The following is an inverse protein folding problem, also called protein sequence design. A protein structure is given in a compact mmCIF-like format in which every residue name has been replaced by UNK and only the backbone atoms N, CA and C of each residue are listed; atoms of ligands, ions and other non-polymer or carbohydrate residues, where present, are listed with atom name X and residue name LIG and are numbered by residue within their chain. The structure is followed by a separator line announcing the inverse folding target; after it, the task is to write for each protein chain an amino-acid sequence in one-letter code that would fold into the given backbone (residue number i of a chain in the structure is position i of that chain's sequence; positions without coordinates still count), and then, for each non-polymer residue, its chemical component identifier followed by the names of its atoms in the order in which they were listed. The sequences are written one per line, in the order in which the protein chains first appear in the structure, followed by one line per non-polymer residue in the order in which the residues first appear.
data_IF_968712362277
#
_entry.id   IF_968712362277
#
_cell.length_a   1.000
_cell.length_b   1.000
_cell.length_c   1.000
_cell.angle_alpha   90.00
_cell.angle_beta   90.00
_cell.angle_gamma   90.00
#
_symmetry.space_group_name_H-M   'P 1'
#
loop_
_entity.id
_entity.type
_entity.pdbx_description
1 polymer ?
#
# COMPACT_ATOMS: atom_id res chain seq x y z
N UNK A 1 -5.23 -9.29 -25.36
CA UNK A 1 -6.41 -9.52 -24.60
C UNK A 1 -6.02 -10.33 -23.39
N UNK A 2 -6.06 -11.68 -22.96
CA UNK A 2 -5.79 -12.37 -21.93
C UNK A 2 -5.07 -12.15 -20.85
N UNK A 3 -4.29 -11.37 -21.43
CA UNK A 3 -2.78 -10.95 -20.06
C UNK A 3 -3.15 -9.75 -19.52
N UNK A 4 -3.86 -9.27 -19.60
CA UNK A 4 -4.82 -7.75 -18.79
C UNK A 4 -5.57 -8.38 -17.91
N UNK A 5 -6.26 -9.67 -18.26
CA UNK A 5 -7.17 -10.13 -17.38
C UNK A 5 -6.87 -10.23 -15.79
N UNK A 6 -5.42 -10.20 -15.37
CA UNK A 6 -4.53 -10.28 -14.19
C UNK A 6 -4.64 -9.07 -13.59
N UNK A 7 -4.28 -8.35 -14.56
CA UNK A 7 -4.48 -6.66 -13.89
C UNK A 7 -5.45 -6.27 -13.58
N UNK A 8 -6.28 -6.37 -14.20
CA UNK A 8 -7.53 -5.76 -14.05
C UNK A 8 -8.63 -6.21 -13.05
N UNK A 9 -8.27 -7.17 -12.85
CA UNK A 9 -9.00 -8.45 -11.29
C UNK A 9 -8.06 -7.55 -10.22
N UNK A 10 -6.77 -7.39 -10.54
CA UNK A 10 -6.07 -6.79 -8.97
C UNK A 10 -6.98 -5.63 -8.80
N UNK A 11 -6.72 -4.46 -9.72
CA UNK A 11 -6.95 -3.62 -9.78
C UNK A 11 -8.76 -3.24 -9.09
N UNK A 12 -9.59 -4.14 -9.28
CA UNK A 12 -10.89 -4.10 -9.22
C UNK A 12 -10.90 -4.66 -7.10
N UNK A 13 -10.19 -5.40 -7.17
CA UNK A 13 -9.60 -6.01 -5.86
C UNK A 13 -9.25 -5.15 -4.84
N UNK A 14 -8.51 -4.37 -5.19
CA UNK A 14 -7.74 -3.18 -4.62
C UNK A 14 -8.68 -2.00 -4.63
N UNK A 15 -9.25 -1.18 -5.11
CA UNK A 15 -10.18 -0.47 -5.09
C UNK A 15 -11.25 -0.80 -4.18
N UNK A 16 -11.78 -1.99 -4.40
CA UNK A 16 -12.68 -2.65 -3.41
C UNK A 16 -12.61 -2.39 -2.09
N UNK A 17 -11.48 -3.36 -2.00
CA UNK A 17 -10.49 -3.10 -0.41
C UNK A 17 -10.23 -1.73 0.08
N UNK A 18 -9.98 -0.80 -0.86
CA UNK A 18 -9.97 0.61 -0.32
C UNK A 18 -10.93 1.22 -0.37
N UNK A 19 -12.00 0.79 -0.77
CA UNK A 19 -13.63 1.31 -0.12
C UNK A 19 -13.92 1.37 1.23
N UNK A 20 -13.57 0.57 2.39
CA UNK A 20 -13.67 0.87 3.69
C UNK A 20 -13.51 1.97 4.37
N UNK A 21 -14.30 2.23 4.69
CA UNK A 21 -14.66 3.59 5.47
C UNK A 21 -13.69 3.58 6.74
N UNK A 22 -12.82 4.79 7.36
CA UNK A 22 -12.42 4.73 8.05
C UNK A 22 -12.82 4.34 9.55
N UNK A 23 -12.63 3.14 10.03
CA UNK A 23 -13.58 2.82 11.49
C UNK A 23 -13.61 3.59 12.13
N UNK A 24 -14.53 3.43 13.24
CA UNK A 24 -14.46 4.62 14.29
C UNK A 24 -12.98 4.43 14.90
N UNK A 25 -12.80 5.51 15.58
CA UNK A 25 -11.21 5.24 16.42
C UNK A 25 -11.53 4.36 17.53
N UNK A 26 -10.61 3.54 17.99
CA UNK A 26 -10.71 2.17 18.71
C UNK A 26 -10.83 3.11 20.11
N UNK A 27 -11.77 3.28 20.76
CA UNK A 27 -12.06 3.47 21.88
C UNK A 27 -11.51 2.37 22.90
N UNK A 28 -11.04 1.97 23.04
CA UNK A 28 -10.99 0.98 24.24
C UNK A 28 -10.66 -0.42 23.90
N UNK A 29 -9.46 -1.12 23.18
CA UNK A 29 -9.50 -2.61 23.76
C UNK A 29 -8.51 -2.39 24.52
N UNK A 30 -9.22 -2.82 25.94
CA UNK A 30 -8.46 -3.20 27.55
C UNK A 30 -7.89 -4.08 27.67
N UNK A 31 -6.90 -4.21 26.69
CA UNK A 31 -6.06 -5.33 26.82
C UNK A 31 -4.53 -5.02 25.93
N UNK A 32 -4.07 -4.31 26.08
CA UNK A 32 -2.78 -4.39 25.59
C UNK A 32 -2.17 -5.76 25.38
N UNK A 33 -1.66 -6.44 24.30
CA UNK A 33 -1.40 -7.59 24.12
C UNK A 33 0.50 -7.46 24.94
N UNK A 34 0.26 -7.81 26.13
CA UNK A 34 1.52 -7.78 26.89
C UNK A 34 3.35 -7.49 26.38
N UNK A 35 2.92 -8.54 25.00
CA UNK A 35 4.05 -8.25 24.23
C UNK A 35 4.52 -7.45 23.73
N UNK A 36 3.68 -6.25 23.17
CA UNK A 36 4.21 -5.51 23.05
C UNK A 36 4.66 -4.19 23.74
N UNK A 37 4.67 -4.10 25.07
CA UNK A 37 5.05 -2.88 25.91
C UNK A 37 5.93 -1.93 25.65
N UNK A 38 7.24 -2.96 24.82
CA UNK A 38 8.22 -1.83 24.13
C UNK A 38 7.72 -1.12 22.68
N UNK A 39 6.88 -1.05 22.60
CA UNK A 39 6.38 -0.02 21.57
C UNK A 39 5.65 1.30 22.37
N UNK A 40 5.08 1.20 22.90
CA UNK A 40 4.40 2.26 24.06
C UNK A 40 4.88 3.47 23.88
N UNK A 41 6.03 3.33 23.57
CA UNK A 41 7.07 4.80 23.55
C UNK A 41 7.49 5.49 22.14
N UNK A 42 6.63 4.42 21.09
CA UNK A 42 7.09 5.30 20.19
C UNK A 42 6.82 6.70 19.26
N UNK A 43 7.09 7.09 19.56
CA UNK A 43 6.42 9.01 18.68
C UNK A 43 6.86 8.43 17.42
N UNK A 44 5.92 8.12 16.76
CA UNK A 44 6.18 8.26 14.90
C UNK A 44 5.64 9.61 14.77
N UNK A 45 5.90 10.70 14.19
CA UNK A 45 5.34 12.10 13.94
C UNK A 45 5.64 12.01 12.35
N UNK A 46 3.98 11.30 11.63
CA UNK A 46 3.52 11.66 10.43
C UNK A 46 3.13 12.86 10.24
N UNK A 47 3.68 14.11 9.91
CA UNK A 47 3.66 14.67 9.17
C UNK A 47 2.51 15.58 9.26
N UNK A 48 3.02 16.51 10.68
CA UNK A 48 2.19 17.46 11.52
C UNK A 48 0.95 16.74 12.26
N UNK A 49 0.59 15.52 12.27
CA UNK A 49 -0.11 14.83 13.16
C UNK A 49 0.79 13.77 13.95
N UNK A 50 0.23 14.20 15.09
CA UNK A 50 0.96 12.80 16.01
C UNK A 50 0.43 11.60 15.52
N UNK A 51 0.60 11.03 15.54
CA UNK A 51 0.26 8.91 15.36
C UNK A 51 0.71 8.21 16.43
N UNK A 52 1.17 8.84 17.69
CA UNK A 52 1.23 8.61 18.83
C UNK A 52 0.21 6.92 19.64
N UNK A 53 1.02 6.65 20.20
CA UNK A 53 0.26 5.26 20.77
C UNK A 53 -0.56 5.89 21.59
N UNK A 54 -0.14 7.46 22.09
CA UNK A 54 -1.55 8.26 22.93
C UNK A 54 -2.73 8.51 21.82
N UNK A 55 -2.64 8.73 20.97
CA UNK A 55 -3.92 8.70 20.40
C UNK A 55 -4.61 8.04 19.48
N UNK A 56 -3.72 7.05 18.91
CA UNK A 56 -4.96 5.70 18.57
C UNK A 56 -4.48 3.99 19.24
N UNK A 57 -3.95 4.20 20.37
CA UNK A 57 -3.44 3.12 21.05
C UNK A 57 -2.67 2.01 20.21
N UNK A 58 -1.66 0.85 20.64
CA UNK A 58 -0.40 0.23 20.33
C UNK A 58 -1.58 -0.34 18.81
N UNK A 59 -2.88 -1.13 18.60
CA UNK A 59 -3.12 -1.25 17.99
C UNK A 59 -3.62 -0.70 16.93
N UNK A 60 -4.51 0.69 17.19
CA UNK A 60 -4.48 1.47 15.77
C UNK A 60 -3.07 1.71 15.20
N UNK A 61 -2.14 1.92 15.37
CA UNK A 61 -0.77 1.92 15.27
C UNK A 61 -0.83 0.48 14.46
N UNK A 62 -0.46 -0.26 14.49
CA UNK A 62 -0.46 -2.05 14.27
C UNK A 62 -1.38 -2.13 12.73
N UNK A 63 -2.72 -1.50 13.34
CA UNK A 63 -3.42 -1.70 11.74
C UNK A 63 -2.80 -0.67 10.98
N UNK A 64 -2.54 0.54 11.01
CA UNK A 64 -2.38 1.71 10.20
C UNK A 64 -1.11 1.26 9.33
N UNK A 65 0.14 0.72 10.16
CA UNK A 65 1.15 -0.07 9.65
C UNK A 65 1.02 -0.85 8.91
N UNK A 66 0.20 -1.71 8.86
CA UNK A 66 -0.16 -3.39 8.66
C UNK A 66 -1.10 -2.85 7.10
N UNK A 67 -1.68 -1.63 7.34
CA UNK A 67 -2.54 -1.36 5.88
C UNK A 67 -1.44 -0.82 4.64
N UNK A 68 -0.69 0.14 5.49
CA UNK A 68 0.05 0.98 4.76
C UNK A 68 1.06 0.04 4.10
N UNK A 69 1.75 -1.30 4.62
CA UNK A 69 2.43 -2.27 4.02
C UNK A 69 1.64 -2.96 3.09
N UNK A 70 0.29 -3.34 3.15
CA UNK A 70 -0.23 -4.12 2.49
C UNK A 70 -0.66 -3.30 1.17
N UNK A 71 -1.22 -2.12 1.22
CA UNK A 71 -0.82 -0.90 -0.18
C UNK A 71 0.31 -1.14 -1.12
N UNK A 72 1.25 -1.15 -0.36
CA UNK A 72 2.67 -1.55 -0.59
C UNK A 72 3.27 -2.73 -1.61
N UNK A 73 2.54 -3.22 -0.98
CA UNK A 73 2.50 -5.34 -2.13
C UNK A 73 1.63 -4.72 -2.86
N UNK A 74 0.60 -4.43 -2.69
CA UNK A 74 -0.63 -4.99 -3.76
C UNK A 74 -0.30 -3.60 -4.98
N UNK A 75 -0.02 -2.49 -4.88
CA UNK A 75 0.64 -1.95 -5.92
C UNK A 75 2.07 -2.25 -6.66
N UNK A 76 2.92 -3.24 -5.65
CA UNK A 76 4.03 -4.01 -6.34
C UNK A 76 3.39 -4.83 -7.29
N UNK A 77 2.19 -5.62 -7.04
CA UNK A 77 1.81 -7.01 -7.50
C UNK A 77 0.92 -6.32 -8.87
N UNK A 78 -0.03 -5.10 -8.79
CA UNK A 78 -0.15 -5.14 -10.21
C UNK A 78 1.08 -3.88 -11.07
N UNK A 79 1.89 -3.24 -10.61
CA UNK A 79 2.71 -3.20 -11.58
C UNK A 79 3.75 -4.76 -12.31
N UNK A 80 4.07 -5.60 -11.25
CA UNK A 80 4.11 -6.86 -12.10
C UNK A 80 3.62 -7.53 -13.02
N UNK A 81 1.86 -7.35 -12.50
CA UNK A 81 0.92 -8.13 -13.80
C UNK A 81 0.48 -7.26 -15.26
N UNK A 82 1.02 -5.50 -14.48
CA UNK A 82 1.47 -4.37 -15.75
C UNK A 82 2.50 -4.71 -16.63
N UNK A 83 3.80 -5.17 -15.88
CA UNK A 83 5.11 -5.73 -16.59
C UNK A 83 4.51 -6.79 -17.48
N UNK A 84 3.45 -7.81 -17.04
CA UNK A 84 3.08 -8.66 -17.83
C UNK A 84 2.43 -8.91 -19.40
N UNK A 85 1.63 -7.01 -19.04
CA UNK A 85 0.53 -7.19 -20.14
C UNK A 85 1.13 -6.61 -20.86
N UNK A 86 2.55 -5.41 -20.69
CA UNK A 86 3.20 -4.35 -21.34
C UNK A 86 4.64 -4.84 -22.11
N UNK A 87 4.76 -5.73 -21.17
CA UNK A 87 6.41 -6.16 -21.24
C UNK A 87 7.65 -4.76 -21.09
N UNK A 88 6.83 -3.97 -20.80
CA UNK A 88 7.57 -2.46 -20.75
C UNK A 88 7.65 -2.05 -19.36
N UNK A 89 8.77 -1.78 -18.45
CA UNK A 89 8.97 -1.74 -17.10
C UNK A 89 8.53 -0.39 -17.08
N UNK A 90 9.01 0.77 -17.64
CA UNK A 90 8.30 2.05 -17.61
C UNK A 90 6.55 2.12 -17.85
N UNK A 91 6.40 1.58 -18.89
CA UNK A 91 4.93 1.83 -18.98
C UNK A 91 4.53 1.06 -18.22
N UNK A 92 4.97 -0.05 -17.56
CA UNK A 92 3.87 -1.05 -16.13
C UNK A 92 4.50 0.34 -14.96
N UNK A 93 5.58 0.67 -14.78
CA UNK A 93 5.42 1.66 -13.56
C UNK A 93 4.31 2.85 -13.88
N UNK A 94 4.53 3.63 -15.06
CA UNK A 94 3.82 4.34 -15.05
C UNK A 94 1.84 4.18 -14.95
N UNK A 95 1.62 3.14 -15.63
CA UNK A 95 0.13 2.76 -15.22
C UNK A 95 -0.02 2.22 -14.04
N UNK A 96 0.82 1.93 -13.43
CA UNK A 96 0.21 1.58 -11.78
C UNK A 96 0.77 2.64 -10.84
N UNK A 97 1.41 4.08 -11.36
CA UNK A 97 1.62 4.73 -11.13
C UNK A 97 -0.01 5.85 -11.11
N UNK A 98 -0.86 5.55 -12.22
CA UNK A 98 -1.69 6.37 -12.46
C UNK A 98 -3.22 5.56 -11.68
N UNK A 99 -3.07 4.01 -11.53
CA UNK A 99 -3.69 3.34 -10.74
C UNK A 99 -3.67 3.96 -9.51
N UNK A 100 -2.62 4.14 -8.58
CA UNK A 100 -2.62 4.88 -7.57
C UNK A 100 -3.25 6.48 -7.06
N UNK A 101 -2.73 7.04 -8.35
CA UNK A 101 -3.31 8.03 -8.13
C UNK A 101 -5.25 7.82 -8.53
N UNK A 102 -5.50 7.20 -8.91
CA UNK A 102 -7.14 7.25 -9.33
C UNK A 102 -7.61 6.62 -8.16
N UNK A 103 -6.63 5.48 -7.15
CA UNK A 103 -7.58 4.77 -5.89
C UNK A 103 -7.61 6.25 -4.95
N UNK A 104 -6.58 6.99 -4.77
CA UNK A 104 -6.54 8.54 -3.81
C UNK A 104 -7.58 9.51 -4.57
N UNK A 105 -7.97 9.48 -5.87
CA UNK A 105 -9.17 10.31 -5.78
C UNK A 105 -10.15 9.49 -5.92
N UNK A 106 -10.76 8.41 -5.73
CA UNK A 106 -11.87 7.41 -5.52
C UNK A 106 -11.83 7.95 -4.10
N UNK A 107 -10.93 7.22 -3.31
CA UNK A 107 -10.88 7.25 -1.48
C UNK A 107 -11.67 9.05 -1.01
N UNK A 108 -10.85 9.92 -2.32
CA UNK A 108 -10.91 11.35 -1.15
C UNK A 108 -12.84 11.68 -1.62
N UNK A 109 -13.46 11.05 -2.13
CA UNK A 109 -14.99 10.81 -2.21
C UNK A 109 -15.32 10.42 -1.01
N UNK A 110 -14.72 9.20 -0.23
CA UNK A 110 -15.51 9.12 1.07
C UNK A 110 -15.26 9.57 2.12
N UNK A 111 -15.99 10.34 2.90
CA UNK A 111 -16.17 11.00 4.26
C UNK A 111 -15.33 10.53 5.54
N UNK A 112 -14.61 11.53 5.57
CA UNK A 112 -13.46 11.02 6.87
C UNK A 112 -11.97 10.82 6.67
N UNK A 113 -11.83 10.86 4.73
CA UNK A 113 -10.86 10.08 4.14
C UNK A 113 -9.84 11.50 3.32
N UNK A 114 -8.63 12.07 3.91
CA UNK A 114 -8.11 12.52 2.91
C UNK A 114 -7.50 12.22 2.31
N UNK A 115 -7.58 12.02 0.84
CA UNK A 115 -6.83 11.67 0.10
C UNK A 115 -5.30 12.44 0.21
N UNK A 116 -4.46 11.63 0.77
CA UNK A 116 -2.92 11.62 0.26
C UNK A 116 -1.95 11.92 -0.60
N UNK A 117 -1.57 13.05 -0.66
CA UNK A 117 -0.10 12.95 -2.04
C UNK A 117 1.18 12.16 -1.31
N UNK A 118 0.99 11.63 -0.40
CA UNK A 118 2.18 10.13 0.49
C UNK A 118 1.52 8.89 -0.05
N UNK A 119 0.30 8.94 0.28
CA UNK A 119 0.06 7.60 -0.22
C UNK A 119 0.28 7.01 -1.56
N UNK A 120 -0.07 8.20 -2.56
CA UNK A 120 0.57 7.77 -4.09
C UNK A 120 2.02 7.57 -4.11
N UNK A 121 2.52 8.50 -3.17
CA UNK A 121 3.90 8.23 -3.07
C UNK A 121 4.56 6.63 -2.90
N UNK A 122 3.93 6.60 -1.42
CA UNK A 122 4.27 5.22 -1.49
C UNK A 122 3.28 4.07 -1.80
N UNK A 123 2.65 4.02 -2.62
CA UNK A 123 2.01 3.20 -3.45
C UNK A 123 3.07 2.91 -4.78
N UNK A 124 3.64 4.33 -5.15
CA UNK A 124 4.49 4.01 -6.58
C UNK A 124 5.90 3.46 -6.23
N UNK A 125 6.27 3.46 -4.53
CA UNK A 125 7.47 3.48 -4.25
C UNK A 125 7.41 1.75 -4.50
N UNK A 126 6.22 1.06 -3.71
CA UNK A 126 5.91 -0.40 -3.94
C UNK A 126 6.01 -0.87 -5.38
N UNK A 127 5.38 -0.22 -6.09
CA UNK A 127 5.26 -0.18 -7.74
C UNK A 127 6.83 -0.55 -7.96
N UNK A 128 7.96 0.53 -7.64
CA UNK A 128 8.89 0.28 -7.79
C UNK A 128 9.73 -0.13 -7.53
N UNK A 129 10.05 -0.95 -6.16
CA UNK A 129 10.46 -1.79 -5.55
C UNK A 129 10.43 -2.90 -6.09
N UNK A 130 9.14 -3.71 -6.08
CA UNK A 130 9.16 -5.11 -6.72
C UNK A 130 9.62 -5.06 -8.48
N UNK A 131 9.06 -4.04 -9.42
CA UNK A 131 9.92 -3.95 -10.72
C UNK A 131 11.22 -3.83 -10.67
N UNK A 132 12.29 -3.37 -10.03
CA UNK A 132 13.46 -3.43 -9.05
C UNK A 132 14.04 -5.09 -8.98
N UNK A 133 13.43 -5.74 -8.10
CA UNK A 133 13.80 -6.85 -7.84
C UNK A 133 13.30 -8.00 -8.61
N UNK A 134 12.66 -7.81 -9.75
CA UNK A 134 11.99 -8.80 -10.74
C UNK A 134 13.24 -8.37 -11.42
N UNK A 135 13.11 -7.24 -11.97
CA UNK A 135 14.67 -7.53 -13.10
C UNK A 135 15.64 -7.88 -12.22
N UNK A 136 16.25 -7.54 -11.31
CA UNK A 136 17.47 -8.35 -10.92
C UNK A 136 17.01 -9.83 -10.92
N UNK A 137 16.03 -10.26 -9.77
CA UNK A 137 15.58 -11.87 -10.47
C UNK A 137 16.41 -12.62 -11.79
N UNK A 138 15.39 -11.62 -12.78
CA UNK A 138 15.91 -12.03 -14.16
C UNK A 138 17.05 -12.02 -14.61
N UNK A 139 18.27 -11.41 -14.24
CA UNK A 139 19.20 -11.06 -14.29
C UNK A 139 19.94 -12.04 -13.87
N UNK A 140 20.00 -12.27 -12.57
CA UNK A 140 20.30 -13.27 -11.86
C UNK A 140 20.02 -14.84 -12.53
N UNK A 141 18.99 -15.25 -12.82
CA UNK A 141 18.54 -16.53 -13.41
C UNK A 141 18.75 -16.74 -14.79
N UNK A 142 19.53 -15.49 -15.32
CA UNK A 142 20.19 -15.73 -16.65
C UNK A 142 21.92 -15.81 -16.81
N UNK A 143 22.26 -15.55 -15.69
CA UNK A 143 23.97 -15.99 -15.18
C UNK A 143 23.93 -17.44 -14.87
N UNK A 144 23.37 -17.75 -14.42
CA UNK A 144 23.27 -19.64 -13.99
C UNK A 144 22.67 -20.37 -14.91
N UNK A 145 21.94 -20.18 -16.14
CA UNK A 145 22.22 -20.95 -17.36
C UNK A 145 22.74 -20.68 -18.55
#
# INVERSE_FOLDING_TARGET
MKRWIPFVLLVIIVTWSSHQPAGPPVVNDSEPIVQFAWLHNLHITFWGGDISTETRGVNGLLRFIARKMMHFFYFGAIALTALYATRHYALAFFITVLVACFDEWHQSFIPGRGGMMQDVVLDSAGAFTMLVLFALLQRLRRRTT
#
